data_IF_599831489401
#
_entry.id   IF_599831489401
#
_cell.length_a   1.000
_cell.length_b   1.000
_cell.length_c   1.000
_cell.angle_alpha   90.00
_cell.angle_beta   90.00
_cell.angle_gamma   90.00
#
_symmetry.space_group_name_H-M   'P 1'
#
loop_
_entity.id
_entity.type
_entity.pdbx_description
1 polymer ?
#
# COMPACT_ATOMS: atom_id res chain seq x y z
N UNK A 1 -43.60 -61.17 -40.10
CA UNK A 1 -42.44 -62.07 -39.69
C UNK A 1 -41.57 -61.33 -39.26
N UNK A 2 -40.73 -61.17 -38.32
CA UNK A 2 -39.57 -60.91 -37.76
C UNK A 2 -39.28 -59.63 -37.38
N UNK A 3 -39.24 -59.18 -35.84
CA UNK A 3 -38.64 -58.90 -35.10
C UNK A 3 -37.19 -58.45 -35.67
N UNK A 4 -36.37 -57.61 -34.95
CA UNK A 4 -36.36 -56.65 -34.03
C UNK A 4 -34.79 -55.61 -34.57
N UNK A 5 -35.10 -54.29 -33.52
CA UNK A 5 -34.11 -54.13 -32.25
C UNK A 5 -33.97 -52.51 -31.17
N UNK A 6 -34.61 -52.66 -30.58
CA UNK A 6 -33.87 -51.20 -30.14
C UNK A 6 -32.13 -51.39 -30.09
N UNK A 7 -31.71 -50.00 -30.16
CA UNK A 7 -31.00 -49.91 -29.75
C UNK A 7 -31.05 -48.59 -28.73
N UNK A 8 -30.37 -48.29 -27.51
CA UNK A 8 -30.51 -47.50 -26.10
C UNK A 8 -29.03 -46.16 -26.53
N UNK A 9 -29.84 -45.15 -26.43
CA UNK A 9 -29.52 -43.60 -26.35
C UNK A 9 -28.64 -43.97 -25.14
N UNK A 10 -27.46 -44.15 -24.85
CA UNK A 10 -26.62 -44.46 -23.39
C UNK A 10 -26.32 -42.26 -24.04
N UNK A 11 -26.85 -41.67 -22.87
CA UNK A 11 -26.91 -40.45 -22.65
C UNK A 11 -25.43 -40.66 -21.75
N UNK A 12 -24.11 -40.13 -22.08
CA UNK A 12 -23.20 -40.10 -21.32
C UNK A 12 -23.28 -38.61 -21.04
N UNK A 13 -23.75 -38.64 -19.94
CA UNK A 13 -23.47 -37.20 -18.82
C UNK A 13 -22.52 -36.95 -18.25
N UNK A 14 -21.46 -36.20 -18.48
CA UNK A 14 -19.74 -35.94 -18.11
C UNK A 14 -20.07 -34.77 -17.41
N UNK A 15 -20.48 -34.85 -16.21
CA UNK A 15 -20.89 -34.30 -14.74
C UNK A 15 -18.91 -33.88 -14.66
N UNK A 16 -18.88 -32.35 -15.66
CA UNK A 16 -17.90 -31.74 -15.30
C UNK A 16 -17.42 -31.16 -14.07
N UNK A 17 -17.88 -32.00 -12.75
CA UNK A 17 -17.38 -32.06 -11.40
C UNK A 17 -16.00 -30.61 -11.18
N UNK A 18 -16.26 -29.45 -12.07
CA UNK A 18 -14.78 -28.65 -11.54
C UNK A 18 -15.81 -27.03 -11.49
N UNK A 19 -15.72 -27.32 -9.99
CA UNK A 19 -16.00 -26.36 -8.83
C UNK A 19 -15.89 -26.08 -7.65
N UNK A 20 -15.16 -26.37 -6.94
CA UNK A 20 -14.90 -25.93 -5.75
C UNK A 20 -13.47 -26.18 -5.25
N UNK A 21 -12.32 -25.52 -5.26
CA UNK A 21 -11.18 -26.17 -4.93
C UNK A 21 -11.23 -25.30 -3.72
N UNK A 22 -11.68 -25.13 -2.53
CA UNK A 22 -11.88 -24.14 -1.36
C UNK A 22 -9.98 -23.77 -1.47
N UNK A 23 -9.90 -22.44 -1.19
CA UNK A 23 -8.52 -21.71 -1.39
C UNK A 23 -8.04 -22.00 0.09
N UNK A 24 -7.31 -23.28 -0.01
CA UNK A 24 -6.18 -23.30 0.95
C UNK A 24 -5.25 -22.31 1.63
N UNK A 25 -6.03 -21.88 2.43
CA UNK A 25 -5.19 -21.16 3.34
C UNK A 25 -3.61 -22.07 3.28
N UNK A 26 -2.83 -21.55 2.80
CA UNK A 26 -1.46 -22.23 2.68
C UNK A 26 -0.63 -22.10 4.02
N UNK A 27 -0.80 -22.92 5.01
CA UNK A 27 -0.38 -22.75 6.31
C UNK A 27 1.40 -23.22 6.41
N UNK A 28 1.54 -21.84 5.96
CA UNK A 28 3.32 -21.52 5.86
C UNK A 28 3.90 -21.63 7.03
N UNK A 29 4.11 -22.82 7.65
CA UNK A 29 5.54 -21.92 9.13
C UNK A 29 6.69 -21.67 8.85
N UNK A 30 7.10 -20.95 9.33
CA UNK A 30 8.56 -20.77 9.44
C UNK A 30 9.28 -20.37 10.75
N UNK A 31 10.57 -20.14 11.18
CA UNK A 31 10.80 -20.20 12.22
C UNK A 31 11.77 -19.17 12.74
N UNK A 32 10.87 -18.29 13.81
CA UNK A 32 11.35 -16.94 14.01
C UNK A 32 11.92 -17.04 15.70
N UNK A 33 12.53 -15.82 15.83
CA UNK A 33 13.05 -15.92 16.87
C UNK A 33 12.29 -14.75 17.92
N UNK A 34 12.22 -14.99 19.36
CA UNK A 34 11.56 -14.17 20.68
C UNK A 34 13.19 -13.03 21.35
N UNK A 35 12.19 -11.66 21.61
CA UNK A 35 13.37 -11.19 22.05
C UNK A 35 14.75 -11.71 22.70
N UNK A 36 13.96 -13.12 23.59
CA UNK A 36 15.03 -14.20 24.38
C UNK A 36 16.37 -14.66 23.04
N UNK A 37 16.07 -14.80 22.41
CA UNK A 37 16.94 -15.30 21.39
C UNK A 37 16.52 -17.09 20.77
N UNK A 38 15.25 -17.56 21.57
CA UNK A 38 14.70 -18.59 21.34
C UNK A 38 13.89 -18.91 19.74
N UNK A 39 13.79 -19.91 18.56
CA UNK A 39 13.57 -20.08 18.16
C UNK A 39 12.15 -20.64 18.46
N UNK A 40 10.99 -20.26 17.55
CA UNK A 40 9.73 -20.89 17.78
C UNK A 40 8.93 -21.14 16.18
N UNK A 41 8.05 -21.80 16.10
CA UNK A 41 7.59 -21.61 14.83
C UNK A 41 6.23 -20.74 15.01
N UNK A 42 6.14 -19.74 13.51
CA UNK A 42 4.98 -19.12 13.69
C UNK A 42 4.84 -18.66 12.05
N UNK A 43 4.46 -17.91 12.07
CA UNK A 43 4.22 -16.85 10.40
C UNK A 43 3.85 -15.26 10.78
N UNK A 44 4.33 -14.65 9.72
CA UNK A 44 4.38 -13.04 9.94
C UNK A 44 3.77 -12.46 8.68
N UNK A 45 2.62 -12.87 8.45
CA UNK A 45 1.56 -12.08 7.61
C UNK A 45 0.55 -10.92 7.66
N UNK A 46 1.45 -9.94 7.55
CA UNK A 46 1.06 -8.45 8.28
C UNK A 46 0.98 -7.90 6.73
N UNK A 47 0.03 -7.37 6.30
CA UNK A 47 -0.71 -6.61 5.48
C UNK A 47 0.01 -5.16 4.78
N UNK A 48 0.52 -4.48 5.97
CA UNK A 48 1.12 -3.54 5.37
C UNK A 48 2.96 -3.53 4.70
N UNK A 49 3.20 -5.14 4.96
CA UNK A 49 4.54 -5.25 4.14
C UNK A 49 3.96 -5.38 2.32
N UNK A 50 2.65 -5.52 2.48
CA UNK A 50 2.19 -5.56 0.62
C UNK A 50 1.39 -4.63 0.29
N UNK A 51 1.43 -3.41 1.17
CA UNK A 51 1.01 -2.10 0.18
C UNK A 51 1.71 -1.66 -0.94
N UNK A 52 0.94 -2.28 -2.20
CA UNK A 52 1.20 -1.86 -3.40
C UNK A 52 0.26 -0.83 -3.93
N UNK A 53 0.58 -0.01 -5.09
CA UNK A 53 -0.67 0.82 -5.58
C UNK A 53 -0.37 0.18 -7.02
N UNK A 54 -1.61 -0.26 -7.03
CA UNK A 54 -1.58 -0.51 -8.82
C UNK A 54 -2.29 0.86 -9.31
N UNK A 55 -1.70 1.58 -10.18
CA UNK A 55 -2.17 2.85 -10.19
C UNK A 55 -3.69 2.38 -11.88
N UNK A 56 -2.72 0.89 -12.64
CA UNK A 56 -3.33 0.74 -13.99
C UNK A 56 -4.68 0.26 -13.39
N UNK A 57 -5.25 -0.83 -12.54
CA UNK A 57 -6.20 -0.68 -11.26
C UNK A 57 -7.31 0.26 -11.37
N UNK A 58 -6.69 1.37 -10.70
CA UNK A 58 -7.62 2.54 -10.27
C UNK A 58 -7.57 2.88 -11.53
N UNK A 59 -6.85 3.11 -12.47
CA UNK A 59 -7.18 4.10 -13.93
C UNK A 59 -8.13 3.16 -14.85
N UNK A 60 -8.40 1.63 -14.57
CA UNK A 60 -9.55 0.99 -15.23
C UNK A 60 -10.58 1.03 -14.42
N UNK A 61 -10.61 1.38 -12.76
CA UNK A 61 -11.94 1.04 -12.03
C UNK A 61 -12.36 2.43 -12.29
N UNK A 62 -11.49 4.02 -12.70
CA UNK A 62 -12.27 5.54 -12.82
C UNK A 62 -13.12 5.36 -14.58
N UNK A 63 -11.89 4.59 -15.31
CA UNK A 63 -12.44 4.68 -16.68
C UNK A 63 -14.34 3.76 -16.89
N UNK A 64 -14.53 2.55 -16.59
CA UNK A 64 -15.36 1.80 -16.05
C UNK A 64 -16.95 2.40 -15.49
N UNK A 65 -16.36 2.90 -14.32
CA UNK A 65 -17.09 4.13 -13.51
C UNK A 65 -17.92 4.80 -14.39
N UNK A 66 -16.86 5.67 -14.60
CA UNK A 66 -17.29 6.95 -15.68
C UNK A 66 -18.10 6.69 -16.91
N UNK A 67 -17.99 5.41 -17.33
CA UNK A 67 -19.35 4.76 -18.35
C UNK A 67 -20.46 4.39 -18.10
N UNK A 68 -20.39 3.52 -16.46
CA UNK A 68 -21.77 2.79 -15.90
C UNK A 68 -22.44 3.59 -15.59
N UNK A 69 -21.53 4.82 -15.15
CA UNK A 69 -22.99 6.02 -14.54
C UNK A 69 -23.43 6.83 -15.50
N UNK A 70 -23.35 6.84 -17.09
CA UNK A 70 -23.92 7.30 -17.66
C UNK A 70 -25.49 7.00 -18.34
N UNK A 71 -25.49 5.51 -17.72
CA UNK A 71 -26.72 4.51 -18.08
C UNK A 71 -27.36 3.98 -16.79
N UNK A 72 -26.95 4.11 -15.58
CA UNK A 72 -27.09 3.42 -14.27
C UNK A 72 -26.05 4.28 -12.81
N UNK A 73 -26.91 5.41 -12.70
CA UNK A 73 -26.21 6.28 -11.73
C UNK A 73 -26.65 5.84 -10.29
N UNK A 74 -25.83 5.08 -9.52
CA UNK A 74 -25.93 5.11 -8.23
C UNK A 74 -24.75 5.52 -7.46
N UNK A 75 -25.30 6.21 -6.21
CA UNK A 75 -24.57 6.78 -5.27
C UNK A 75 -23.60 6.14 -4.92
N UNK A 76 -23.29 4.28 -4.50
CA UNK A 76 -22.06 3.93 -4.11
C UNK A 76 -20.92 4.18 -5.80
N UNK A 77 -21.59 3.33 -6.44
CA UNK A 77 -20.79 3.96 -8.09
C UNK A 77 -20.15 5.05 -7.83
N UNK A 78 -21.07 6.04 -7.52
CA UNK A 78 -20.35 7.84 -7.44
C UNK A 78 -19.33 7.62 -6.51
N UNK A 79 -19.13 6.70 -5.20
CA UNK A 79 -18.39 6.68 -3.76
C UNK A 79 -17.15 5.72 -4.35
N UNK A 80 -17.28 5.00 -5.19
CA UNK A 80 -15.99 3.69 -5.83
C UNK A 80 -15.28 4.51 -6.69
N UNK A 81 -16.14 5.43 -7.20
CA UNK A 81 -15.67 6.54 -8.34
C UNK A 81 -14.62 7.73 -7.66
N UNK A 82 -14.92 8.26 -6.83
CA UNK A 82 -14.19 9.33 -6.05
C UNK A 82 -12.64 8.53 -5.20
N UNK A 83 -13.30 7.15 -4.65
CA UNK A 83 -12.09 6.60 -4.53
C UNK A 83 -11.41 6.15 -5.16
N UNK A 84 -11.49 5.80 -6.37
CA UNK A 84 -10.55 5.92 -7.79
C UNK A 84 -10.18 7.35 -7.93
N UNK A 85 -10.51 8.09 -7.63
CA UNK A 85 -9.98 9.64 -7.64
C UNK A 85 -9.02 9.91 -6.66
N UNK A 86 -8.96 9.76 -5.82
CA UNK A 86 -8.19 9.41 -4.57
C UNK A 86 -7.10 8.96 -5.09
N UNK A 87 -6.71 7.89 -5.41
CA UNK A 87 -5.71 6.68 -5.68
C UNK A 87 -4.80 7.18 -6.64
N UNK A 88 -5.96 8.08 -7.75
CA UNK A 88 -5.27 8.87 -9.15
C UNK A 88 -4.55 10.12 -8.20
N UNK A 89 -4.80 10.97 -6.78
CA UNK A 89 -3.82 11.72 -7.02
C UNK A 89 -5.32 12.84 -7.37
N UNK A 90 -6.52 12.75 -7.18
CA UNK A 90 -7.55 14.00 -7.56
C UNK A 90 -8.49 14.15 -6.35
N UNK A 91 -7.77 14.64 -5.23
CA UNK A 91 -8.69 14.46 -4.10
C UNK A 91 -9.77 15.71 -4.21
N UNK A 92 -9.01 16.95 -4.29
CA UNK A 92 -9.93 17.74 -4.78
C UNK A 92 -11.66 17.44 -5.05
N UNK A 93 -11.56 16.50 -6.53
CA UNK A 93 -12.69 15.82 -7.31
C UNK A 93 -13.16 15.01 -6.03
N UNK A 94 -12.83 14.41 -6.03
CA UNK A 94 -13.13 13.05 -4.95
C UNK A 94 -13.79 13.42 -3.83
N UNK A 95 -13.62 15.08 -2.59
CA UNK A 95 -14.30 16.20 -2.08
C UNK A 95 -15.58 16.27 -2.52
N UNK A 96 -15.53 17.27 -3.59
CA UNK A 96 -16.26 17.60 -4.26
C UNK A 96 -17.70 16.66 -4.82
N UNK A 97 -17.28 15.44 -5.17
CA UNK A 97 -18.37 13.77 -4.92
C UNK A 97 -19.08 13.83 -3.72
N UNK A 98 -18.39 13.67 -3.14
CA UNK A 98 -18.36 13.09 -1.31
C UNK A 98 -19.65 13.72 -1.04
N UNK A 99 -19.01 15.20 -1.16
CA UNK A 99 -19.93 16.22 -0.27
C UNK A 99 -21.14 16.29 -0.57
N UNK A 100 -21.72 16.53 -1.99
CA UNK A 100 -23.18 16.44 -2.80
C UNK A 100 -23.55 15.02 -2.24
N UNK A 101 -22.50 13.21 -2.19
CA UNK A 101 -23.32 12.15 -1.52
C UNK A 101 -23.74 12.51 -0.62
N UNK A 102 -23.37 12.85 -0.11
CA UNK A 102 -23.52 12.90 1.98
C UNK A 102 -24.42 13.77 2.27
N UNK A 103 -24.75 15.10 1.47
CA UNK A 103 -26.31 15.93 1.12
C UNK A 103 -27.61 15.68 1.00
N UNK A 104 -26.99 14.39 -0.31
CA UNK A 104 -28.42 13.32 -0.30
C UNK A 104 -28.49 12.18 0.24
N UNK A 105 -27.52 11.48 0.57
CA UNK A 105 -27.24 10.55 1.66
C UNK A 105 -26.50 10.33 2.65
N UNK A 106 -27.32 11.13 3.81
CA UNK A 106 -26.51 11.69 5.01
C UNK A 106 -26.97 10.26 5.93
N UNK A 107 -25.49 10.06 6.87
CA UNK A 107 -25.19 9.15 7.76
C UNK A 107 -24.94 7.70 7.06
N UNK A 108 -25.03 7.49 5.86
CA UNK A 108 -23.99 6.67 5.34
C UNK A 108 -22.11 6.64 5.59
N UNK A 109 -21.67 5.72 6.79
CA UNK A 109 -20.56 5.76 7.18
C UNK A 109 -19.66 5.61 6.00
N UNK A 110 -19.55 5.19 4.93
CA UNK A 110 -18.52 4.84 3.71
C UNK A 110 -18.29 6.14 3.19
N UNK A 111 -18.93 6.87 3.23
CA UNK A 111 -19.36 8.48 2.31
C UNK A 111 -18.68 8.81 3.35
N UNK A 112 -18.46 8.75 4.90
CA UNK A 112 -17.90 10.28 5.78
C UNK A 112 -16.60 9.39 5.72
N UNK A 113 -16.71 8.22 5.98
CA UNK A 113 -15.16 7.59 6.10
C UNK A 113 -14.14 8.21 4.55
N UNK A 114 -14.71 8.14 3.36
CA UNK A 114 -14.19 8.02 2.08
C UNK A 114 -14.06 9.56 1.94
N UNK A 115 -15.07 10.44 3.15
CA UNK A 115 -15.07 12.06 2.60
C UNK A 115 -13.78 12.65 3.78
N UNK A 116 -13.81 12.25 4.80
CA UNK A 116 -12.52 12.22 5.36
C UNK A 116 -10.97 11.48 5.11
N UNK A 117 -10.88 10.89 4.46
CA UNK A 117 -9.80 10.61 3.79
C UNK A 117 -9.64 11.08 2.11
N UNK A 118 -10.75 11.76 1.76
CA UNK A 118 -10.51 12.58 0.31
C UNK A 118 -10.09 14.45 0.78
N UNK A 119 -10.69 14.67 2.29
CA UNK A 119 -9.90 16.03 2.94
C UNK A 119 -8.57 15.76 3.29
N UNK A 120 -8.15 14.57 3.87
CA UNK A 120 -6.74 14.48 4.39
C UNK A 120 -5.81 14.48 2.97
N UNK A 121 -6.11 14.17 1.54
CA UNK A 121 -5.06 14.22 0.85
C UNK A 121 -5.26 15.30 -0.28
N UNK A 122 -6.66 15.88 0.44
CA UNK A 122 -6.67 17.28 -0.21
C UNK A 122 -5.75 18.22 0.65
N UNK A 123 -5.52 18.03 1.74
CA UNK A 123 -4.52 18.95 2.66
C UNK A 123 -5.50 19.50 3.63
N UNK A 124 -6.81 19.06 3.46
CA UNK A 124 -7.56 19.97 5.45
C UNK A 124 -7.72 18.94 6.22
N UNK A 125 -7.12 18.88 6.82
CA UNK A 125 -7.26 18.11 8.02
C UNK A 125 -7.94 18.16 9.17
N UNK A 126 -8.73 19.61 9.47
CA UNK A 126 -9.65 19.83 10.42
C UNK A 126 -10.94 18.87 9.76
N UNK A 127 -11.24 19.03 8.58
CA UNK A 127 -12.30 18.33 8.02
C UNK A 127 -12.23 17.17 8.03
N UNK A 128 -11.03 16.54 7.39
CA UNK A 128 -10.41 14.94 7.95
C UNK A 128 -10.83 14.52 8.90
N UNK A 129 -10.64 15.20 10.42
CA UNK A 129 -10.41 14.61 11.55
C UNK A 129 -12.22 14.35 11.57
N UNK A 130 -12.64 15.77 11.35
CA UNK A 130 -14.17 15.76 11.82
C UNK A 130 -14.91 13.85 10.35
N UNK A 131 -14.76 14.32 9.61
CA UNK A 131 -15.29 13.38 8.61
C UNK A 131 -15.34 11.61 9.08
N UNK A 132 -13.93 11.64 9.45
CA UNK A 132 -13.45 10.40 9.88
C UNK A 132 -14.09 9.98 11.28
N UNK A 133 -14.11 11.05 12.04
CA UNK A 133 -15.09 10.94 13.39
C UNK A 133 -16.69 10.27 13.17
N UNK A 134 -17.01 11.26 12.02
CA UNK A 134 -18.34 10.81 12.34
C UNK A 134 -18.55 9.13 11.56
N UNK A 135 -17.58 9.00 10.91
CA UNK A 135 -17.70 7.75 10.38
C UNK A 135 -17.52 6.93 11.29
N UNK A 136 -16.21 7.03 12.52
CA UNK A 136 -16.81 6.19 13.71
C UNK A 136 -17.98 5.90 14.23
N UNK A 137 -18.67 7.53 14.78
CA UNK A 137 -19.42 7.45 15.00
C UNK A 137 -21.10 6.02 14.93
N UNK A 138 -20.96 6.63 13.00
CA UNK A 138 -22.03 5.67 12.28
C UNK A 138 -21.64 4.73 12.31
N UNK A 139 -20.06 3.96 12.59
CA UNK A 139 -19.77 2.75 12.58
C UNK A 139 -18.90 2.25 13.09
N UNK A 140 -18.43 2.30 14.42
CA UNK A 140 -17.18 1.94 15.70
C UNK A 140 -16.88 0.51 14.95
N UNK A 141 -17.40 -0.41 14.26
CA UNK A 141 -16.40 -1.22 13.79
C UNK A 141 -15.87 -1.35 12.30
N UNK A 142 -15.99 -0.38 11.59
CA UNK A 142 -15.69 0.41 10.34
C UNK A 142 -13.98 -0.04 10.53
N UNK A 143 -13.71 -1.10 8.85
CA UNK A 143 -12.24 -1.16 8.78
C UNK A 143 -11.44 -1.98 10.47
N UNK A 144 -12.19 -2.92 11.08
CA UNK A 144 -11.99 -3.94 11.72
C UNK A 144 -12.21 -3.48 13.02
N UNK A 145 -13.15 -1.78 13.36
CA UNK A 145 -12.61 -1.35 14.60
C UNK A 145 -11.27 -0.34 14.59
N UNK A 146 -10.37 -0.02 13.42
CA UNK A 146 -9.56 0.31 13.58
C UNK A 146 -9.07 2.10 13.37
N UNK A 147 -10.61 2.84 13.12
CA UNK A 147 -10.91 4.13 12.88
C UNK A 147 -10.77 5.37 13.99
N UNK A 148 -10.47 4.54 15.12
CA UNK A 148 -9.77 5.44 16.55
C UNK A 148 -8.33 5.55 16.17
N UNK A 149 -7.17 4.65 15.18
CA UNK A 149 -6.07 5.37 15.04
C UNK A 149 -6.18 6.00 13.95
N UNK A 150 -6.78 5.95 12.93
CA UNK A 150 -6.85 6.79 11.65
C UNK A 150 -7.14 8.60 12.51
N UNK A 151 -8.08 8.46 13.26
CA UNK A 151 -7.96 9.99 13.67
C UNK A 151 -6.90 10.24 14.48
N UNK A 152 -5.94 9.34 16.01
CA UNK A 152 -4.74 9.94 15.88
C UNK A 152 -3.83 9.57 15.25
N UNK A 153 -3.71 9.46 13.82
CA UNK A 153 -3.14 9.48 13.02
C UNK A 153 -3.07 11.30 12.39
N UNK A 154 -4.52 11.57 11.89
CA UNK A 154 -4.63 12.90 11.71
C UNK A 154 -4.58 14.16 12.79
N UNK A 155 -4.50 13.65 14.17
CA UNK A 155 -4.41 14.41 14.96
C UNK A 155 -3.25 14.65 15.31
N UNK A 156 -2.29 13.54 14.99
CA UNK A 156 -0.44 14.06 15.15
C UNK A 156 0.17 15.03 14.15
N UNK A 157 -0.19 14.73 12.92
CA UNK A 157 -0.30 15.46 11.71
C UNK A 157 -0.66 17.20 12.31
N UNK A 158 -1.88 17.47 12.44
CA UNK A 158 -2.60 18.30 13.20
C UNK A 158 -1.88 19.44 14.03
N UNK A 159 -0.84 18.58 15.15
CA UNK A 159 0.31 19.04 16.03
C UNK A 159 1.47 19.70 15.15
N UNK A 160 1.54 18.71 13.97
CA UNK A 160 3.16 19.17 12.89
C UNK A 160 2.75 20.09 13.00
N UNK A 161 1.45 20.56 12.29
CA UNK A 161 1.38 21.52 11.57
C UNK A 161 1.31 22.66 12.33
N UNK A 162 0.97 22.85 13.99
CA UNK A 162 0.99 23.74 15.22
C UNK A 162 2.75 23.75 15.36
N UNK A 163 3.41 22.73 15.62
CA UNK A 163 4.71 22.67 16.28
C UNK A 163 5.15 21.29 15.35
N UNK A 164 6.08 21.64 14.47
CA UNK A 164 7.33 20.98 13.67
C UNK A 164 8.17 20.15 14.51
N UNK A 165 8.17 20.04 16.09
CA UNK A 165 8.94 19.76 16.96
C UNK A 165 8.23 18.49 17.62
N UNK A 166 6.60 18.61 17.26
CA UNK A 166 5.77 17.72 18.54
C UNK A 166 6.27 16.27 18.80
N UNK A 167 6.44 15.42 17.61
CA UNK A 167 7.12 14.61 17.80
C UNK A 167 8.38 14.07 18.90
N UNK A 168 9.18 15.33 18.85
CA UNK A 168 10.39 15.01 19.71
C UNK A 168 10.26 14.41 20.82
N UNK A 169 9.12 14.97 21.41
CA UNK A 169 8.41 14.72 22.99
C UNK A 169 7.19 14.05 23.15
N UNK A 170 6.38 13.87 21.83
CA UNK A 170 5.49 13.05 21.73
C UNK A 170 5.46 11.78 20.54
N UNK A 171 4.53 10.86 20.32
CA UNK A 171 4.20 9.83 19.47
C UNK A 171 2.93 9.89 19.22
N UNK A 172 2.66 9.18 17.92
CA UNK A 172 1.05 9.44 17.27
C UNK A 172 0.03 8.86 18.33
N UNK A 173 0.58 7.60 19.06
CA UNK A 173 -0.02 6.57 19.98
C UNK A 173 0.21 7.14 21.45
N UNK A 174 1.08 8.21 21.61
CA UNK A 174 1.22 8.68 23.13
C UNK A 174 1.77 7.31 23.96
N UNK A 175 2.43 6.12 23.67
CA UNK A 175 3.13 5.15 24.12
C UNK A 175 4.66 5.08 23.79
N UNK A 176 5.07 5.25 24.96
CA UNK A 176 6.94 4.92 25.70
C UNK A 176 7.72 3.83 25.97
N UNK A 177 8.46 3.17 24.74
CA UNK A 177 9.09 1.95 25.01
C UNK A 177 10.70 2.11 25.75
N UNK A 178 10.98 3.37 26.07
CA UNK A 178 12.53 3.33 27.04
C UNK A 178 13.32 3.91 25.96
N UNK A 179 14.29 4.54 25.90
CA UNK A 179 15.28 4.71 25.32
C UNK A 179 17.10 3.92 24.72
N UNK A 180 16.74 2.67 25.51
CA UNK A 180 17.59 1.83 25.49
C UNK A 180 17.59 0.99 23.82
N UNK A 181 18.24 0.42 23.71
CA UNK A 181 18.55 -0.77 22.85
C UNK A 181 17.32 -1.90 22.26
N UNK A 182 17.32 -2.53 23.56
CA UNK A 182 15.91 -3.08 24.30
C UNK A 182 14.82 -2.56 24.46
N UNK A 183 13.50 -2.39 24.18
CA UNK A 183 12.34 -1.50 24.46
C UNK A 183 11.59 -2.23 25.73
N UNK A 184 11.30 -1.67 26.35
CA UNK A 184 10.51 -2.29 26.99
C UNK A 184 8.81 -2.00 26.70
N UNK A 185 8.15 -3.07 27.62
CA UNK A 185 6.34 -2.60 27.15
C UNK A 185 5.49 -1.72 27.97
N UNK A 186 5.13 -0.71 26.99
CA UNK A 186 3.95 -0.14 27.36
C UNK A 186 3.29 -0.11 28.50
N UNK A 187 3.20 0.47 29.66
CA UNK A 187 1.94 0.30 30.66
C UNK A 187 0.52 0.69 30.54
N UNK A 188 0.30 1.00 29.62
CA UNK A 188 -1.61 1.39 29.19
C UNK A 188 -1.74 1.71 27.93
N UNK A 189 -2.46 0.92 27.38
CA UNK A 189 -2.97 1.08 26.37
C UNK A 189 -4.14 1.41 26.26
N UNK A 190 -4.59 2.93 26.11
CA UNK A 190 -5.96 3.46 26.07
C UNK A 190 -6.83 2.78 25.84
N UNK A 191 -8.31 3.23 26.65
CA UNK A 191 -9.25 2.25 26.94
C UNK A 191 -9.40 1.03 27.05
N UNK A 192 -8.25 0.16 27.44
CA UNK A 192 -8.18 -1.01 27.70
C UNK A 192 -7.84 -2.01 26.68
N UNK A 193 -7.19 -1.56 25.93
CA UNK A 193 -6.23 -2.11 24.34
C UNK A 193 -5.41 -2.99 24.91
N UNK A 194 -5.05 -4.32 24.21
CA UNK A 194 -3.97 -5.09 24.00
C UNK A 194 -2.89 -4.59 23.29
N UNK A 195 -1.84 -5.40 23.62
CA UNK A 195 -0.78 -4.72 22.25
C UNK A 195 -1.20 -5.50 21.06
N UNK A 196 -1.91 -6.01 21.50
CA UNK A 196 -2.45 -7.25 19.92
C UNK A 196 -3.45 -6.15 19.46
N UNK A 197 -4.26 -5.78 19.99
CA UNK A 197 -5.18 -4.56 19.23
C UNK A 197 -4.87 -3.55 18.82
N UNK A 198 -3.58 -3.24 19.04
CA UNK A 198 -2.65 -2.09 18.46
C UNK A 198 -1.56 -2.66 17.48
N UNK A 199 -1.23 -3.42 17.92
CA UNK A 199 -0.69 -4.30 16.23
C UNK A 199 -1.33 -4.38 15.23
N UNK A 200 -2.49 -4.87 15.46
CA UNK A 200 -3.63 -4.86 14.19
C UNK A 200 -4.04 -3.31 14.17
N UNK A 201 -4.44 -2.79 14.50
CA UNK A 201 -4.54 -1.41 14.24
C UNK A 201 -3.22 -0.75 13.32
N UNK A 202 -2.35 -0.55 13.74
CA UNK A 202 -1.50 -0.34 13.21
C UNK A 202 -1.41 -0.90 11.92
N UNK A 203 -1.50 -2.31 11.66
CA UNK A 203 -0.68 -2.93 10.40
C UNK A 203 -2.08 -2.42 9.28
N UNK A 204 -3.30 -2.43 9.74
CA UNK A 204 -4.25 -2.30 9.38
C UNK A 204 -4.37 -0.92 8.57
N UNK A 205 -4.29 0.48 9.60
CA UNK A 205 -4.12 1.94 9.14
C UNK A 205 -2.92 1.66 8.49
N UNK A 206 -1.68 1.33 8.06
CA UNK A 206 -0.47 1.45 7.44
C UNK A 206 -0.72 0.95 6.00
N UNK A 207 -1.70 -0.34 5.91
CA UNK A 207 -1.93 -1.17 4.74
C UNK A 207 -2.68 -0.08 3.73
N UNK A 208 -3.41 0.73 4.31
CA UNK A 208 -3.89 1.40 3.59
C UNK A 208 -3.53 2.95 3.49
N UNK A 209 -2.64 3.31 4.34
CA UNK A 209 -2.26 4.99 4.48
C UNK A 209 -0.88 4.73 3.44
N UNK A 210 -0.08 3.38 3.34
CA UNK A 210 1.54 3.31 2.41
C UNK A 210 0.77 3.13 0.75
N UNK A 211 -0.59 3.11 0.57
CA UNK A 211 -0.91 3.47 -0.51
C UNK A 211 -1.03 4.70 -1.44
N UNK A 212 -1.13 5.63 0.01
CA UNK A 212 -0.84 6.70 -0.56
C UNK A 212 0.55 8.19 -0.33
N UNK A 213 1.17 7.31 0.85
CA UNK A 213 2.47 8.61 1.63
C UNK A 213 3.34 7.77 0.97
N UNK A 214 4.14 9.07 0.15
CA UNK A 214 5.63 8.53 0.05
C UNK A 214 6.52 9.16 1.47
N UNK A 215 7.73 8.83 1.36
CA UNK A 215 8.82 8.68 2.24
C UNK A 215 8.89 10.23 2.00
N UNK A 216 9.76 11.63 2.29
CA UNK A 216 9.62 11.25 4.32
C UNK A 216 8.07 11.60 4.28
N UNK A 217 7.99 10.76 5.91
CA UNK A 217 6.36 10.84 6.36
C UNK A 217 6.61 10.86 8.05
N UNK A 218 7.23 11.18 8.87
CA UNK A 218 7.43 11.32 10.40
C UNK A 218 6.56 10.35 11.25
N UNK A 219 4.99 10.54 10.81
CA UNK A 219 4.15 9.92 11.42
C UNK A 219 4.06 8.43 10.87
N UNK A 220 4.30 8.18 9.65
CA UNK A 220 4.18 6.88 9.30
C UNK A 220 5.56 6.56 9.76
N UNK A 221 6.47 6.92 10.09
CA UNK A 221 8.03 6.86 10.70
C UNK A 221 7.78 6.59 13.06
N UNK A 222 7.09 7.19 12.86
CA UNK A 222 6.18 6.99 14.12
C UNK A 222 5.64 5.26 14.97
N UNK A 223 4.63 5.04 13.36
CA UNK A 223 4.09 4.26 13.93
C UNK A 223 4.71 3.02 13.40
N UNK A 224 5.39 2.90 12.00
CA UNK A 224 6.68 1.78 11.95
C UNK A 224 7.37 1.60 13.10
N UNK A 225 8.08 2.43 13.93
CA UNK A 225 8.85 1.93 14.99
C UNK A 225 8.17 1.20 16.21
N UNK A 226 7.12 1.99 16.44
CA UNK A 226 5.94 1.39 17.13
C UNK A 226 5.39 -0.09 17.09
N UNK A 227 5.08 -0.13 16.14
CA UNK A 227 4.45 -1.49 15.37
C UNK A 227 5.68 -2.50 15.58
N UNK A 228 7.02 -2.38 15.37
CA UNK A 228 7.96 -2.85 15.15
C UNK A 228 8.46 -3.21 16.80
N UNK A 229 8.92 -2.65 17.44
CA UNK A 229 8.87 -2.90 19.09
C UNK A 229 7.80 -3.63 19.67
N UNK A 230 6.44 -3.40 19.44
CA UNK A 230 5.11 -3.93 19.41
C UNK A 230 5.01 -5.68 19.02
N UNK A 231 5.98 -5.76 17.95
CA UNK A 231 6.12 -6.84 17.49
C UNK A 231 7.16 -7.63 17.60
N UNK A 232 7.97 -6.96 18.30
CA UNK A 232 9.30 -7.80 18.89
C UNK A 232 9.34 -8.46 20.36
N UNK A 233 8.94 -7.31 20.82
CA UNK A 233 8.30 -7.66 22.48
C UNK A 233 7.24 -8.53 22.83
N UNK A 234 6.02 -8.78 21.66
CA UNK A 234 5.06 -9.52 21.72
C UNK A 234 5.02 -11.21 21.04
N UNK A 235 5.81 -11.32 19.69
CA UNK A 235 6.29 -12.18 19.04
C UNK A 235 7.23 -12.19 18.28
N UNK A 236 7.70 -12.06 17.69
CA UNK A 236 9.02 -12.21 17.14
C UNK A 236 10.15 -10.81 16.23
N UNK A 237 11.03 -10.81 16.15
CA UNK A 237 12.26 -9.78 16.04
C UNK A 237 12.35 -9.51 14.63
N UNK A 238 12.61 -10.51 13.27
CA UNK A 238 12.44 -10.84 12.11
C UNK A 238 10.77 -9.83 11.72
N UNK A 239 10.06 -9.59 12.16
CA UNK A 239 9.34 -8.76 11.13
C UNK A 239 9.36 -7.30 12.16
N UNK A 240 9.70 -7.31 13.19
CA UNK A 240 10.29 -5.65 13.35
C UNK A 240 11.45 -5.07 12.79
N UNK A 241 12.18 -6.36 12.77
CA UNK A 241 13.48 -6.13 11.50
C UNK A 241 13.08 -5.23 10.26
N UNK A 242 12.19 -6.06 9.62
CA UNK A 242 10.78 -5.40 8.32
C UNK A 242 10.67 -4.07 8.70
N UNK A 243 9.68 -3.90 9.59
CA UNK A 243 9.26 -2.66 9.89
C UNK A 243 9.89 -1.46 10.48
N UNK A 244 11.44 -2.05 10.83
CA UNK A 244 12.47 -1.05 10.82
C UNK A 244 13.15 -0.35 10.24
N UNK A 245 13.49 -1.36 9.22
CA UNK A 245 14.02 -1.07 7.75
C UNK A 245 13.47 -0.46 6.78
N UNK A 246 11.69 -0.34 7.08
CA UNK A 246 10.70 0.63 6.13
C UNK A 246 10.74 1.94 7.00
N UNK A 247 10.68 1.97 8.43
CA UNK A 247 10.57 2.89 9.14
C UNK A 247 11.95 4.26 9.08
N UNK A 248 13.12 4.00 8.91
CA UNK A 248 14.03 4.30 8.18
C UNK A 248 13.83 5.15 7.06
N UNK A 249 13.21 4.36 5.76
CA UNK A 249 12.98 5.02 4.95
C UNK A 249 12.13 6.05 4.80
N UNK A 250 11.30 6.12 6.00
CA UNK A 250 10.48 7.01 6.08
C UNK A 250 11.16 8.67 6.98
N UNK A 251 12.22 8.69 7.66
CA UNK A 251 13.01 8.81 8.48
C UNK A 251 12.35 9.62 9.86
N UNK A 252 12.38 8.40 11.16
CA UNK A 252 11.44 9.07 11.91
C UNK A 252 12.42 10.16 12.63
N UNK A 253 11.84 10.50 13.18
CA UNK A 253 12.46 11.80 14.20
C UNK A 253 13.76 11.29 15.07
N UNK A 254 13.54 10.12 15.43
CA UNK A 254 14.81 9.75 16.71
C UNK A 254 15.46 8.84 15.58
N UNK A 255 15.92 9.03 14.76
CA UNK A 255 16.74 7.71 13.49
C UNK A 255 17.71 7.19 14.27
N UNK A 256 18.52 8.20 15.17
CA UNK A 256 19.72 6.94 16.07
C UNK A 256 19.35 5.97 17.11
N UNK A 257 18.22 5.97 17.86
CA UNK A 257 17.40 5.45 18.17
C UNK A 257 17.05 4.42 17.58
N UNK A 258 16.43 4.45 16.47
CA UNK A 258 15.67 3.57 15.37
C UNK A 258 16.84 2.84 14.80
N UNK A 259 17.78 3.04 14.94
CA UNK A 259 19.17 2.43 13.94
C UNK A 259 19.92 1.41 14.92
N UNK A 260 19.87 1.87 16.31
CA UNK A 260 20.52 1.12 17.58
C UNK A 260 19.75 -0.20 17.72
N UNK A 261 17.99 -0.16 17.78
CA UNK A 261 17.23 -1.09 18.03
C UNK A 261 17.03 -1.91 16.71
N UNK A 262 17.26 -1.30 15.60
CA UNK A 262 17.35 -2.10 14.45
C UNK A 262 18.65 -2.95 14.42
N UNK A 263 19.95 -2.57 14.24
CA UNK A 263 21.04 -3.60 14.93
C UNK A 263 20.88 -4.65 16.19
N UNK A 264 20.21 -3.73 17.04
CA UNK A 264 19.84 -5.10 18.72
C UNK A 264 19.00 -5.95 17.64
N UNK A 265 17.54 -5.72 17.08
CA UNK A 265 16.92 -6.91 16.56
C UNK A 265 17.71 -8.00 15.85
N UNK A 266 18.37 -7.48 14.91
CA UNK A 266 19.44 -8.17 13.66
C UNK A 266 20.48 -9.29 14.89
N UNK A 267 20.64 -8.31 15.59
CA UNK A 267 21.79 -9.49 16.37
C UNK A 267 21.12 -10.77 16.97
N UNK A 268 19.51 -10.37 17.74
CA UNK A 268 19.07 -11.29 18.33
C UNK A 268 18.59 -12.43 17.22
N UNK A 269 18.23 -11.90 16.33
CA UNK A 269 17.72 -12.57 14.77
C UNK A 269 19.27 -13.92 14.58
N UNK A 270 20.47 -12.93 14.64
CA UNK A 270 21.88 -13.90 14.02
C UNK A 270 21.92 -14.75 14.95
N UNK A 271 21.42 -14.93 16.36
CA UNK A 271 21.48 -16.10 16.96
C UNK A 271 20.43 -17.85 16.18
N UNK A 272 19.91 -17.14 14.94
CA UNK A 272 19.00 -18.70 14.33
C UNK A 272 19.19 -18.57 12.78
N UNK A 273 20.25 -19.38 12.77
CA UNK A 273 20.99 -19.47 11.70
C UNK A 273 19.71 -19.65 10.31
N UNK A 274 18.58 -19.75 10.84
CA UNK A 274 17.34 -19.76 9.32
C UNK A 274 17.08 -18.49 9.28
N UNK A 275 17.57 -17.46 10.09
CA UNK A 275 17.02 -16.09 9.47
C UNK A 275 17.22 -15.54 8.67
N UNK A 276 18.67 -15.88 8.56
CA UNK A 276 19.40 -15.45 7.30
C UNK A 276 18.65 -15.86 5.82
N UNK A 277 18.02 -17.00 5.75
CA UNK A 277 17.36 -17.57 4.54
C UNK A 277 16.27 -17.04 4.00
N UNK A 278 15.53 -16.10 4.91
CA UNK A 278 14.19 -15.39 4.92
C UNK A 278 14.27 -14.14 3.75
N UNK A 279 13.32 -14.30 2.52
CA UNK A 279 13.35 -12.88 2.09
C UNK A 279 13.07 -11.81 2.61
N UNK A 280 13.64 -10.55 2.69
CA UNK A 280 13.31 -9.62 3.20
C UNK A 280 12.00 -8.80 2.80
N UNK A 281 11.05 -8.31 3.35
CA UNK A 281 10.27 -7.40 2.66
C UNK A 281 10.40 -6.43 2.27
N UNK A 282 11.69 -5.69 2.42
CA UNK A 282 12.72 -4.79 1.48
C UNK A 282 13.17 -5.06 0.75
N UNK A 283 13.80 -6.05 0.49
CA UNK A 283 14.53 -6.39 -0.27
C UNK A 283 13.99 -6.55 -1.85
N UNK A 284 12.32 -7.19 -1.56
CA UNK A 284 11.52 -7.37 -2.81
C UNK A 284 11.27 -5.97 -3.16
N UNK A 285 10.64 -4.46 -2.29
CA UNK A 285 10.38 -3.44 -2.95
C UNK A 285 11.38 -2.80 -3.83
N UNK A 286 13.17 -3.02 -3.54
CA UNK A 286 13.93 -2.28 -3.56
C UNK A 286 14.20 -3.05 -5.25
N UNK A 287 13.99 -4.49 -5.02
CA UNK A 287 13.84 -5.46 -6.92
C UNK A 287 12.84 -4.59 -8.07
N UNK A 288 11.96 -4.62 -7.01
CA UNK A 288 10.97 -3.66 -8.40
C UNK A 288 10.74 -2.62 -8.65
N UNK A 289 11.22 -1.31 -7.85
CA UNK A 289 11.74 -0.09 -7.82
C UNK A 289 12.98 -0.43 -9.09
N UNK A 290 13.79 -1.47 -9.43
CA UNK A 290 14.60 -1.17 -10.43
C UNK A 290 14.89 -1.98 -11.43
N UNK A 291 13.94 -2.46 -11.83
CA UNK A 291 13.05 -3.38 -12.95
C UNK A 291 12.18 -2.25 -13.34
N UNK A 292 11.54 -1.26 -12.71
CA UNK A 292 10.76 0.30 -13.59
C UNK A 292 11.92 1.17 -14.17
N UNK A 293 12.89 1.55 -13.33
CA UNK A 293 14.36 2.06 -13.76
C UNK A 293 14.78 1.65 -14.92
N UNK A 294 14.85 0.55 -14.83
CA UNK A 294 15.48 -0.19 -16.44
C UNK A 294 15.11 -0.57 -17.13
N UNK A 295 13.52 -0.19 -16.98
CA UNK A 295 12.86 -0.45 -18.19
C UNK A 295 12.91 0.55 -18.88
N UNK A 296 12.34 2.13 -18.13
CA UNK A 296 12.38 3.47 -18.68
C UNK A 296 13.68 3.86 -19.15
N UNK A 297 14.97 3.72 -18.79
CA UNK A 297 16.05 3.63 -19.35
C UNK A 297 16.33 3.19 -20.64
N UNK A 298 15.93 1.56 -20.89
CA UNK A 298 15.89 1.13 -21.47
C UNK A 298 14.76 1.44 -23.24
N UNK A 299 13.48 1.33 -22.75
CA UNK A 299 12.97 2.38 -23.63
C UNK A 299 13.75 3.64 -24.52
N UNK A 300 13.78 4.45 -23.19
CA UNK A 300 14.69 6.05 -23.72
C UNK A 300 15.91 5.93 -24.48
N UNK A 301 16.87 4.63 -24.25
CA UNK A 301 18.22 4.62 -25.15
C UNK A 301 17.67 4.57 -26.70
N UNK A 302 16.40 3.41 -26.94
CA UNK A 302 15.91 2.78 -27.93
C UNK A 302 14.99 3.82 -28.40
N UNK A 303 14.78 4.48 -27.97
CA UNK A 303 14.10 5.65 -28.82
C UNK A 303 15.22 6.36 -29.56
N UNK A 304 16.31 6.72 -28.68
CA UNK A 304 17.63 7.71 -28.85
C UNK A 304 17.95 7.12 -30.38
N UNK A 305 18.26 5.71 -30.40
CA UNK A 305 18.66 4.72 -31.08
C UNK A 305 18.02 4.93 -32.43
N UNK A 306 16.71 4.56 -32.52
CA UNK A 306 16.06 5.16 -33.95
C UNK A 306 15.80 5.89 -34.17
N UNK A 307 15.85 7.25 -33.75
CA UNK A 307 15.76 8.56 -33.78
C UNK A 307 17.39 9.36 -35.06
N UNK A 308 18.69 8.59 -34.35
CA UNK A 308 19.43 8.31 -34.81
C UNK A 308 19.59 7.82 -35.80
N UNK A 309 19.29 6.97 -35.82
CA UNK A 309 19.27 5.69 -37.15
C UNK A 309 18.59 6.59 -38.35
N UNK A 310 17.14 7.10 -38.09
CA UNK A 310 16.54 7.86 -38.99
C UNK A 310 16.93 9.41 -39.65
N UNK A 311 17.74 9.63 -38.61
CA UNK A 311 18.53 11.27 -38.94
C UNK A 311 20.10 11.06 -39.72
N UNK A 312 20.79 10.11 -39.72
CA UNK A 312 21.48 9.48 -40.31
C UNK A 312 21.11 9.02 -41.79
N UNK A 313 19.91 8.08 -41.99
CA UNK A 313 19.47 7.45 -43.13
C UNK A 313 18.59 8.63 -44.02
N UNK A 314 18.41 9.65 -43.29
CA UNK A 314 17.88 11.18 -43.94
C UNK A 314 18.88 11.42 -44.90
N UNK A 315 20.27 12.21 -44.15
CA UNK A 315 21.17 12.76 -44.27
C UNK A 315 21.69 12.18 -45.24
N UNK A 316 21.93 10.57 -45.31
CA UNK A 316 22.73 9.57 -46.94
C UNK A 316 21.78 9.72 -48.10
N UNK A 317 20.75 10.35 -48.15
CA UNK A 317 19.58 10.20 -48.72
C UNK A 317 19.40 11.71 -49.29
N UNK A 318 19.78 12.44 -48.26
CA UNK A 318 20.23 14.04 -49.21
C UNK A 318 21.20 13.92 -49.89
N UNK A 319 22.37 13.34 -49.64
CA UNK A 319 23.64 13.87 -49.89
C UNK A 319 23.70 12.67 -51.43
N UNK A 320 23.10 11.57 -51.63
CA UNK A 320 22.86 10.90 -52.66
C UNK A 320 21.85 11.81 -53.63
N UNK A 321 21.37 12.90 -53.38
CA UNK A 321 20.29 13.96 -54.63
C UNK A 321 21.19 14.88 -54.78
N UNK A 322 21.78 15.36 -54.59
CA UNK A 322 23.37 16.50 -54.84
C UNK A 322 23.63 15.82 -55.94
N UNK A 323 24.12 14.71 -56.38
CA UNK A 323 25.17 14.22 -57.23
C UNK A 323 24.27 13.79 -58.83
N UNK A 324 22.36 14.72 -59.09
CA UNK A 324 22.40 14.48 -60.54
C UNK A 324 22.84 15.55 -61.17
N UNK A 325 23.60 15.55 -62.42
CA UNK A 325 24.37 16.79 -63.53
C UNK A 325 23.30 17.40 -64.10
N UNK A 326 22.72 18.19 -64.35
CA UNK A 326 22.54 19.03 -64.97
C UNK A 326 22.88 18.80 -66.81
N UNK A 327 22.36 18.05 -67.19
CA UNK A 327 22.56 18.14 -68.78
C UNK A 327 22.50 19.70 -69.15
N UNK A 328 23.63 20.58 -69.54
CA UNK A 328 23.38 21.49 -70.97
C UNK A 328 22.95 21.21 -72.29
N UNK A 329 21.95 22.00 -72.58
CA UNK A 329 21.62 22.17 -74.09
C UNK A 329 22.86 22.97 -74.57
N UNK A 330 23.10 22.41 -75.71
CA UNK A 330 23.94 23.23 -76.63
C UNK A 330 23.21 22.79 -78.15
N UNK A 331 23.59 23.64 -78.85
CA UNK A 331 22.72 23.95 -80.41
C UNK A 331 21.30 23.12 -80.35
#
# INVERSE_FOLDING_TARGET
MRLTHRLCGHTVIIVVLFTAIPQLQACINLYYTDMEGHTHVGSDHYSLFHSEVDVQRWQDLHDRLKVEMESDDDFKKRSDFAAALMHLGKADEAVQILVELEEKHPGEYVIAGNLGTAYELAGDLEQAIHWIQVGLERNALSHGGTEWLHVKILEAKQHLVDDPEWLDTHSVLNLTFGDDDAPVMPGDFEHGRTAEDVISAIDHQLYERLQFVEPPDPVVADLLVTFGDLVALTKFVEPAIDAYELAIQFRPVNLELAERRLAHYQKIAASNPLSETRPTHTTVRNLLGIGVIGGIGGIAFFLVAVSLLFVLSHRARRNKSVDKPVDKMVS
#
